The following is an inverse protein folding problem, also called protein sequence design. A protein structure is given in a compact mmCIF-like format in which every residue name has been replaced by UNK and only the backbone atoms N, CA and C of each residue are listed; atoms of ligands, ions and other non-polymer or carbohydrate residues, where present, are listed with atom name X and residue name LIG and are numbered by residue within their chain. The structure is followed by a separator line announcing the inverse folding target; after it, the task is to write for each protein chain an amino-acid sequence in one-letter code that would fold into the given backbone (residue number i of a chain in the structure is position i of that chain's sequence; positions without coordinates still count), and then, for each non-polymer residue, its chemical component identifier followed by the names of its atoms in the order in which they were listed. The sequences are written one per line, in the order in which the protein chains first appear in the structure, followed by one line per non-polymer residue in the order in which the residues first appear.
data_IF_440320851445
#
_entry.id   IF_440320851445
#
_cell.length_a   1.000
_cell.length_b   1.000
_cell.length_c   1.000
_cell.angle_alpha   90.00
_cell.angle_beta   90.00
_cell.angle_gamma   90.00
#
_symmetry.space_group_name_H-M   'P 1'
#
loop_
_entity.id
_entity.type
_entity.pdbx_description
1 polymer ?
#
# COMPACT_ATOMS: atom_id res chain seq x y z
N UNK A 1 -22.58 -3.46 2.03
CA UNK A 1 -20.57 -2.95 1.61
C UNK A 1 -21.01 -1.65 0.67
N UNK A 2 -20.46 -0.86 0.55
CA UNK A 2 -20.36 0.62 0.27
C UNK A 2 -19.47 0.73 -0.60
N UNK A 3 -19.51 0.12 -2.32
CA UNK A 3 -18.92 0.65 -3.12
C UNK A 3 -18.61 2.28 -3.83
N UNK A 4 -19.39 3.27 -3.20
CA UNK A 4 -19.93 4.35 -3.91
C UNK A 4 -19.32 5.70 -3.20
N UNK A 5 -18.17 5.65 -2.42
CA UNK A 5 -17.27 6.67 -1.92
C UNK A 5 -16.34 6.81 -2.63
N UNK A 6 -16.77 8.36 -3.71
CA UNK A 6 -15.61 8.66 -4.65
C UNK A 6 -14.85 8.55 -4.32
N UNK A 7 -13.76 8.29 -4.49
CA UNK A 7 -12.56 8.13 -4.90
C UNK A 7 -12.05 9.41 -4.51
N UNK A 8 -11.15 9.88 -3.25
CA UNK A 8 -11.37 11.36 -2.50
C UNK A 8 -10.06 12.32 -4.09
N UNK A 9 -9.61 13.12 -3.44
CA UNK A 9 -8.81 14.13 -3.94
C UNK A 9 -7.56 12.88 -4.46
N UNK A 10 -6.97 13.26 -5.71
CA UNK A 10 -5.69 12.99 -6.60
C UNK A 10 -4.76 12.97 -5.53
N UNK A 11 -3.68 12.19 -5.05
CA UNK A 11 -2.71 12.01 -4.32
C UNK A 11 -1.83 13.30 -5.33
N UNK A 12 -0.99 14.33 -4.13
CA UNK A 12 -0.01 15.37 -4.45
C UNK A 12 0.69 14.62 -5.14
N UNK A 13 1.77 15.77 -6.30
CA UNK A 13 2.93 14.77 -6.46
C UNK A 13 4.33 14.36 -5.18
N UNK A 14 4.28 15.11 -4.31
CA UNK A 14 5.16 14.81 -3.46
C UNK A 14 4.83 13.89 -2.20
N UNK A 15 3.14 13.20 -1.90
CA UNK A 15 2.98 12.14 -1.63
C UNK A 15 3.39 10.96 -2.55
N UNK A 16 3.04 11.09 -3.94
CA UNK A 16 3.64 9.64 -4.61
C UNK A 16 5.03 9.93 -4.93
N UNK A 17 5.80 10.73 -4.76
CA UNK A 17 6.96 10.87 -4.64
C UNK A 17 7.69 10.11 -3.31
N UNK A 18 7.20 10.64 -2.28
CA UNK A 18 7.46 9.97 -0.69
C UNK A 18 7.28 8.16 -0.97
N UNK A 19 5.87 8.35 -1.36
CA UNK A 19 5.34 6.46 -1.42
C UNK A 19 6.34 5.87 -2.48
N UNK A 20 7.17 6.73 -3.65
CA UNK A 20 8.11 5.89 -4.58
C UNK A 20 9.28 5.83 -3.80
N UNK A 21 9.34 6.58 -3.14
CA UNK A 21 11.13 6.62 -2.06
C UNK A 21 11.14 5.20 -1.19
N UNK A 22 9.79 5.06 -0.65
CA UNK A 22 9.54 4.07 1.03
C UNK A 22 9.81 2.61 0.00
N UNK A 23 9.14 2.82 -1.04
CA UNK A 23 8.39 1.50 -1.83
C UNK A 23 10.09 0.78 -2.27
N UNK A 24 10.97 1.96 -2.83
CA UNK A 24 12.52 1.80 -3.23
C UNK A 24 13.10 1.20 -2.09
N UNK A 25 12.94 1.75 -0.65
CA UNK A 25 13.95 1.44 0.81
C UNK A 25 13.20 -0.04 0.51
N UNK A 26 12.35 -0.07 1.17
CA UNK A 26 11.18 -1.85 0.69
C UNK A 26 12.33 -2.31 -0.37
N UNK A 27 12.63 -2.37 -1.05
CA UNK A 27 13.36 -3.15 -2.56
C UNK A 27 12.24 -3.43 -3.83
N UNK A 28 11.24 -2.16 -4.12
CA UNK A 28 10.51 -1.99 -4.71
C UNK A 28 10.93 -1.30 -5.81
N UNK A 29 11.16 -1.28 -7.12
CA UNK A 29 11.86 -0.62 -8.26
C UNK A 29 10.59 0.69 -8.30
N UNK A 30 9.21 0.29 -8.48
CA UNK A 30 8.19 1.15 -9.03
C UNK A 30 6.79 0.60 -8.17
N UNK A 31 5.34 1.30 -8.57
CA UNK A 31 4.41 1.12 -8.08
C UNK A 31 4.05 -0.38 -9.08
N UNK A 32 4.39 -0.83 -9.85
CA UNK A 32 3.69 -1.80 -10.68
C UNK A 32 4.66 -2.98 -10.05
N UNK A 33 6.26 -3.11 -9.56
CA UNK A 33 6.54 -3.87 -8.77
C UNK A 33 5.85 -4.31 -7.68
N UNK A 34 5.76 -2.99 -6.84
CA UNK A 34 4.86 -3.40 -5.82
C UNK A 34 3.67 -3.33 -5.63
N UNK A 35 3.09 -3.42 -6.65
CA UNK A 35 1.38 -4.09 -6.91
C UNK A 35 1.25 -5.51 -6.52
N UNK A 36 2.02 -6.37 -7.13
CA UNK A 36 1.94 -8.24 -6.45
C UNK A 36 1.97 -7.79 -4.72
N UNK A 37 3.25 -7.99 -4.43
CA UNK A 37 3.54 -7.95 -2.65
C UNK A 37 3.10 -6.96 -1.96
N UNK A 38 2.50 -5.73 -2.38
CA UNK A 38 1.83 -5.19 -1.35
C UNK A 38 0.17 -4.82 -1.65
N UNK A 39 -0.29 -5.97 -3.05
CA UNK A 39 -1.83 -6.06 -3.10
C UNK A 39 -2.54 -4.48 -4.17
N UNK A 40 -1.67 -3.74 -4.51
CA UNK A 40 -2.20 -2.80 -5.08
C UNK A 40 -3.08 -3.03 -6.10
N UNK A 41 -3.95 -2.02 -6.43
CA UNK A 41 -4.96 -2.08 -7.45
C UNK A 41 -4.63 -1.79 -8.76
N UNK A 42 -4.79 -2.36 -10.33
CA UNK A 42 -4.48 -1.68 -11.36
C UNK A 42 -4.05 -0.24 -11.68
N UNK A 43 -5.24 0.35 -10.73
CA UNK A 43 -5.31 2.01 -10.70
C UNK A 43 -3.68 2.57 -10.20
N UNK A 44 -3.90 1.97 -9.30
CA UNK A 44 -2.25 2.26 -8.10
C UNK A 44 -1.15 1.93 -8.57
N UNK A 45 -1.21 0.58 -9.48
CA UNK A 45 -0.08 -0.11 -10.14
C UNK A 45 0.79 0.94 -11.04
N UNK A 46 -0.41 2.10 -11.69
CA UNK A 46 -0.27 2.96 -12.46
C UNK A 46 0.20 3.93 -12.22
N UNK A 47 0.25 4.39 -10.25
CA UNK A 47 0.81 5.73 -9.51
C UNK A 47 -0.62 6.28 -9.72
N UNK A 48 -1.48 5.64 -9.77
CA UNK A 48 -3.04 6.77 -9.46
C UNK A 48 -3.39 6.38 -8.44
N UNK A 49 -3.38 6.92 -7.13
CA UNK A 49 -3.83 6.76 -5.59
C UNK A 49 -4.60 8.25 -5.58
N UNK A 50 -5.28 8.23 -4.53
CA UNK A 50 -6.06 9.12 -4.04
C UNK A 50 -5.21 9.64 -2.93
N UNK A 51 -4.99 10.82 -2.65
CA UNK A 51 -4.78 11.81 -0.97
C UNK A 51 -4.44 10.85 -0.08
N UNK A 52 -6.24 10.30 0.52
CA UNK A 52 -6.07 9.28 1.66
C UNK A 52 -5.33 8.06 1.40
N UNK A 53 -5.51 7.30 0.44
CA UNK A 53 -4.61 6.13 -0.19
C UNK A 53 -3.30 6.49 0.19
N UNK A 54 -2.61 7.06 -0.36
CA UNK A 54 -1.07 7.51 -0.26
C UNK A 54 -0.83 8.32 1.00
N UNK A 55 -1.59 8.91 1.95
CA UNK A 55 -1.18 8.94 3.11
C UNK A 55 -1.49 7.52 4.14
N UNK A 56 -2.19 6.98 3.53
CA UNK A 56 -2.23 5.46 5.30
C UNK A 56 -1.32 4.64 4.36
N UNK A 57 -0.81 4.16 3.09
CA UNK A 57 0.48 3.77 2.80
C UNK A 57 1.85 4.18 2.81
N UNK A 58 1.89 5.63 2.75
CA UNK A 58 3.23 6.24 3.45
C UNK A 58 3.41 6.18 4.99
N UNK A 59 2.36 5.89 5.76
CA UNK A 59 2.47 5.65 7.69
C UNK A 59 2.59 4.07 7.61
N UNK A 60 2.09 3.29 6.88
CA UNK A 60 2.48 2.05 7.09
C UNK A 60 3.79 1.74 6.47
N UNK A 61 4.31 2.14 5.25
CA UNK A 61 5.88 1.91 5.28
C UNK A 61 6.87 2.69 6.20
N UNK A 62 6.49 4.12 6.70
CA UNK A 62 6.88 4.68 7.52
C UNK A 62 6.98 3.54 8.88
N UNK A 63 5.72 3.14 9.31
CA UNK A 63 6.02 2.11 10.58
C UNK A 63 6.65 1.08 10.62
N UNK A 64 6.59 0.47 9.27
CA UNK A 64 7.61 -0.86 8.93
C UNK A 64 9.02 -0.65 8.99
N UNK A 65 9.31 0.61 8.59
CA UNK A 65 10.78 1.01 8.61
C UNK A 65 11.38 0.84 9.75
N UNK A 66 10.71 1.65 10.92
CA UNK A 66 11.03 1.63 12.24
C UNK A 66 10.86 0.34 13.28
N UNK A 67 10.83 -0.71 12.64
CA UNK A 67 11.04 -2.22 12.94
C UNK A 67 11.35 -3.27 12.14
N UNK A 68 13.21 -3.12 12.65
CA UNK A 68 13.99 -4.23 12.05
C UNK A 68 13.73 -5.78 12.42
N UNK A 69 12.34 -5.84 13.26
CA UNK A 69 12.40 -7.54 13.60
C UNK A 69 10.38 -8.08 13.74
N UNK A 70 9.67 -7.16 13.30
CA UNK A 70 8.51 -7.57 12.96
C UNK A 70 8.50 -8.56 11.70
N UNK A 71 8.23 -9.60 12.13
CA UNK A 71 7.97 -10.49 11.04
C UNK A 71 6.20 -10.38 10.11
N UNK A 72 6.45 -9.28 9.11
CA UNK A 72 6.20 -9.67 7.89
C UNK A 72 4.97 -10.61 7.70
N UNK A 73 4.04 -9.99 8.37
CA UNK A 73 2.87 -11.05 8.54
C UNK A 73 2.15 -11.48 7.09
N UNK A 74 2.07 -12.92 6.43
CA UNK A 74 1.23 -13.47 5.66
C UNK A 74 0.35 -12.84 5.68
N UNK A 75 -0.33 -12.35 4.97
CA UNK A 75 -2.12 -12.02 4.53
C UNK A 75 -2.22 -14.22 4.10
N UNK A 76 -2.49 -14.81 5.05
CA UNK A 76 -3.40 -16.04 4.86
C UNK A 76 -3.57 -16.56 5.67
N UNK A 77 -4.55 -17.34 6.31
CA UNK A 77 -5.03 -18.49 6.98
C UNK A 77 -7.02 -18.25 7.13
N UNK A 78 -6.63 -18.88 5.89
CA UNK A 78 -8.86 -19.39 5.84
C UNK A 78 -8.89 -20.51 6.61
N UNK A 79 -10.07 -20.93 7.22
CA UNK A 79 -10.95 -22.09 8.01
C UNK A 79 -10.82 -21.45 9.61
N UNK A 80 -11.97 -20.84 9.84
CA UNK A 80 -12.91 -21.62 10.99
C UNK A 80 -14.21 -21.93 10.40
N UNK A 81 -14.25 -23.29 10.13
CA UNK A 81 -15.48 -24.47 10.03
C UNK A 81 -15.33 -25.20 11.67
N UNK A 82 -16.33 -24.76 12.16
CA UNK A 82 -17.25 -25.31 13.32
C UNK A 82 -18.32 -25.15 13.30
N UNK A 83 -19.06 -26.27 13.54
CA UNK A 83 -19.10 -27.45 13.57
C UNK A 83 -20.35 -28.24 13.07
#
# INVERSE_FOLDING_TARGET
MAFNQSAGPPASARQLERLLELLQKAGHDNFRSARGPMGFTQRQGNGKFTRDEADALIAELEGNEHDPTAPSQPQSSARLTND
#
